data_IF_923297435308
#
_entry.id   IF_923297435308
#
_cell.length_a   1.000
_cell.length_b   1.000
_cell.length_c   1.000
_cell.angle_alpha   90.00
_cell.angle_beta   90.00
_cell.angle_gamma   90.00
#
_symmetry.space_group_name_H-M   'P 1'
#
loop_
_entity.id
_entity.type
_entity.pdbx_description
1 polymer ?
#
# COMPACT_ATOMS: atom_id res chain seq x y z
N UNK A 1 -12.55 8.11 37.94
CA UNK A 1 -12.30 8.06 36.51
C UNK A 1 -11.01 8.18 35.84
N UNK A 2 -10.97 7.26 35.17
CA UNK A 2 -9.64 7.43 34.47
C UNK A 2 -9.41 8.87 33.63
N UNK A 3 -8.20 9.63 34.10
CA UNK A 3 -8.30 11.31 34.20
C UNK A 3 -7.68 11.25 32.38
N UNK A 4 -7.40 10.76 31.33
CA UNK A 4 -6.98 10.81 30.33
C UNK A 4 -7.74 10.45 28.75
N UNK A 5 -9.04 10.51 28.31
CA UNK A 5 -10.00 10.34 27.39
C UNK A 5 -10.30 11.35 26.94
N UNK A 6 -9.53 11.45 25.34
CA UNK A 6 -10.46 12.97 24.74
C UNK A 6 -11.47 12.23 23.22
N UNK A 7 -12.14 12.86 22.96
CA UNK A 7 -13.03 12.57 21.55
C UNK A 7 -12.55 13.45 20.48
N UNK A 8 -12.35 12.27 19.49
CA UNK A 8 -11.52 12.86 17.89
C UNK A 8 -12.87 13.29 17.10
N UNK A 9 -12.67 14.58 16.68
CA UNK A 9 -14.07 15.28 15.84
C UNK A 9 -14.23 14.54 14.42
N UNK A 10 -12.75 14.24 14.08
CA UNK A 10 -13.38 13.37 12.95
C UNK A 10 -13.98 11.46 12.69
N UNK A 11 -13.93 11.02 13.60
CA UNK A 11 -14.46 9.63 13.67
C UNK A 11 -15.09 9.30 15.38
N UNK A 12 -15.75 10.79 15.55
CA UNK A 12 -16.09 10.73 17.31
C UNK A 12 -15.80 9.49 18.10
N UNK A 13 -15.20 9.17 17.87
CA UNK A 13 -14.32 7.86 18.89
C UNK A 13 -13.58 8.76 19.70
N UNK A 14 -13.67 7.97 21.36
CA UNK A 14 -12.72 7.72 22.36
C UNK A 14 -11.47 6.93 22.41
N UNK A 15 -10.27 8.04 23.02
CA UNK A 15 -8.99 6.89 23.12
C UNK A 15 -8.25 8.08 24.13
N UNK A 16 -7.19 7.27 24.64
CA UNK A 16 -6.53 7.40 25.46
C UNK A 16 -5.63 8.71 24.72
N UNK A 17 -4.88 9.56 25.53
CA UNK A 17 -4.25 10.97 25.16
C UNK A 17 -2.60 10.54 24.97
N UNK A 18 -2.20 9.53 25.45
CA UNK A 18 -0.51 9.29 24.33
C UNK A 18 -0.78 9.12 22.92
N UNK A 19 -1.79 9.00 22.59
CA UNK A 19 -1.61 9.05 20.83
C UNK A 19 -2.29 10.19 20.13
N UNK A 20 -3.01 11.10 21.19
CA UNK A 20 -3.62 11.89 20.67
C UNK A 20 -2.21 13.33 19.73
N UNK A 21 -2.76 13.63 18.75
CA UNK A 21 -1.78 14.94 17.99
C UNK A 21 -2.97 15.93 18.37
N UNK A 22 -2.45 17.23 18.30
CA UNK A 22 -2.43 18.59 18.36
C UNK A 22 -2.48 19.64 17.10
N UNK A 23 -3.46 20.11 16.73
CA UNK A 23 -2.65 20.90 15.41
C UNK A 23 -2.16 22.45 16.45
N UNK A 24 -1.84 23.53 16.05
CA UNK A 24 -1.55 24.97 15.91
C UNK A 24 -2.32 25.73 16.55
N UNK A 25 -3.92 25.38 16.05
CA UNK A 25 -4.79 25.97 16.86
C UNK A 25 -5.84 25.20 18.07
N UNK A 26 -5.02 24.42 18.74
CA UNK A 26 -5.29 23.68 20.04
C UNK A 26 -6.52 22.60 19.79
N UNK A 27 -6.95 21.92 18.14
CA UNK A 27 -7.57 21.23 18.40
C UNK A 27 -6.62 19.46 18.15
N UNK A 28 -7.48 18.58 18.68
CA UNK A 28 -7.06 17.20 19.07
C UNK A 28 -7.08 16.29 18.38
N UNK A 29 -7.03 15.11 17.59
CA UNK A 29 -7.24 14.49 16.69
C UNK A 29 -6.34 12.73 17.10
N UNK A 30 -6.59 11.42 16.33
CA UNK A 30 -6.41 10.79 16.31
C UNK A 30 -5.00 10.65 15.75
N UNK A 31 -3.27 10.36 15.66
CA UNK A 31 -3.04 9.84 14.54
C UNK A 31 -2.96 9.72 13.64
N UNK A 32 -3.78 8.29 13.35
CA UNK A 32 -4.21 7.99 11.79
C UNK A 32 -5.68 8.66 11.20
N UNK A 33 -6.11 9.71 11.97
CA UNK A 33 -7.29 10.42 11.24
C UNK A 33 -6.65 11.72 10.97
N UNK A 34 -5.80 12.45 11.45
CA UNK A 34 -5.28 13.56 11.06
C UNK A 34 -4.62 13.39 10.01
N UNK A 35 -3.45 11.81 10.07
CA UNK A 35 -3.02 11.79 8.35
C UNK A 35 -3.56 11.81 7.52
N UNK A 36 -4.98 11.00 7.97
CA UNK A 36 -5.78 10.56 6.34
C UNK A 36 -6.37 11.75 6.03
N UNK A 37 -6.65 12.56 6.44
CA UNK A 37 -7.26 14.09 6.66
C UNK A 37 -6.28 14.79 5.13
N UNK A 38 -5.06 14.61 6.03
CA UNK A 38 -4.13 15.45 4.94
C UNK A 38 -3.78 14.81 3.88
N UNK A 39 -3.60 13.44 3.81
CA UNK A 39 -3.35 12.83 2.42
C UNK A 39 -4.55 12.96 1.85
N UNK A 40 -6.24 12.78 2.10
CA UNK A 40 -7.03 12.82 1.42
C UNK A 40 -7.04 14.63 0.50
N UNK A 41 -6.72 15.19 1.37
CA UNK A 41 -6.93 16.61 0.76
C UNK A 41 -6.04 17.24 -0.73
N UNK A 42 -5.47 15.83 -1.21
CA UNK A 42 -4.98 15.71 -2.42
C UNK A 42 -5.69 16.64 -3.63
N UNK A 43 -6.83 16.09 -3.38
CA UNK A 43 -8.04 17.05 -4.69
C UNK A 43 -8.03 18.40 -4.42
N UNK A 44 -7.89 19.11 -3.19
CA UNK A 44 -8.57 20.53 -2.89
C UNK A 44 -7.49 21.51 -2.31
N UNK A 45 -7.71 23.25 -2.66
CA UNK A 45 -7.23 23.94 -2.37
C UNK A 45 -7.48 23.99 -1.05
N UNK A 46 -6.37 23.22 0.34
CA UNK A 46 -6.52 23.43 1.95
C UNK A 46 -5.60 22.21 2.53
N UNK A 47 -4.71 21.75 1.95
CA UNK A 47 -4.00 20.47 2.52
C UNK A 47 -3.39 21.28 4.18
N UNK A 48 -3.66 22.05 4.85
CA UNK A 48 -3.19 22.47 5.89
C UNK A 48 -4.44 22.86 7.00
N UNK A 49 -5.77 22.47 6.50
CA UNK A 49 -6.93 23.44 7.68
C UNK A 49 -7.36 22.36 8.12
N UNK A 50 -7.45 23.13 9.78
CA UNK A 50 -8.13 22.13 10.71
C UNK A 50 -9.53 21.72 10.44
N UNK A 51 -9.77 20.56 10.86
CA UNK A 51 -10.96 19.75 10.38
C UNK A 51 -12.29 20.40 10.91
N UNK A 52 -11.59 20.68 12.33
CA UNK A 52 -12.74 21.53 13.31
C UNK A 52 -13.27 22.97 13.53
N UNK A 53 -12.05 23.87 12.58
CA UNK A 53 -12.10 25.32 13.25
C UNK A 53 -11.58 25.81 11.19
N UNK A 54 -11.40 25.31 10.61
CA UNK A 54 -10.59 25.39 9.19
C UNK A 54 -9.38 26.55 9.19
N UNK A 55 -9.08 27.00 10.42
CA UNK A 55 -7.76 27.39 10.46
C UNK A 55 -6.91 26.94 9.67
N UNK A 56 -5.76 27.43 9.76
CA UNK A 56 -4.66 26.70 8.88
C UNK A 56 -3.33 26.26 10.19
N UNK A 57 -2.94 25.50 9.51
CA UNK A 57 -1.78 24.36 10.71
C UNK A 57 -0.78 24.12 10.15
N UNK A 58 0.86 24.64 10.31
CA UNK A 58 1.82 24.20 9.94
C UNK A 58 2.67 22.74 10.25
N UNK A 59 1.55 21.94 10.87
CA UNK A 59 2.19 20.70 11.43
C UNK A 59 1.15 20.40 12.49
N UNK A 60 1.41 18.77 12.85
CA UNK A 60 0.93 18.57 13.81
C UNK A 60 1.49 17.96 14.93
N UNK A 61 1.61 17.56 16.02
CA UNK A 61 2.72 17.57 17.29
C UNK A 61 1.59 16.68 18.41
N UNK A 62 2.75 15.51 18.73
CA UNK A 62 2.13 15.19 19.72
C UNK A 62 1.74 15.58 21.33
N UNK A 63 1.23 15.41 22.16
CA UNK A 63 0.61 15.68 23.08
C UNK A 63 0.99 15.06 24.17
N UNK A 64 2.30 16.06 24.88
CA UNK A 64 2.84 15.54 26.02
C UNK A 64 2.06 16.10 27.24
N UNK A 65 1.67 14.83 27.81
CA UNK A 65 1.02 15.58 29.29
C UNK A 65 2.12 15.01 30.40
N UNK A 66 3.15 15.95 30.56
CA UNK A 66 3.77 15.57 32.04
C UNK A 66 3.24 15.68 33.10
N UNK A 67 3.21 14.53 33.38
CA UNK A 67 2.45 14.59 35.07
C UNK A 67 3.87 14.98 35.96
N UNK A 68 2.41 16.46 36.38
CA UNK A 68 3.34 16.97 37.63
C UNK A 68 3.91 16.71 38.82
N UNK A 69 4.76 16.41 39.20
CA UNK A 69 5.29 17.03 40.57
C UNK A 69 6.41 16.58 40.83
N UNK A 70 7.05 17.37 41.19
CA UNK A 70 6.99 18.63 42.38
C UNK A 70 8.25 19.06 42.76
N UNK A 71 9.42 20.06 42.16
CA UNK A 71 10.44 20.01 42.74
C UNK A 71 10.73 20.93 44.05
N UNK A 72 11.29 20.60 44.77
CA UNK A 72 11.85 20.68 46.21
C UNK A 72 12.54 22.19 46.23
N UNK A 73 12.30 23.57 45.77
CA UNK A 73 13.02 24.41 46.34
C UNK A 73 13.93 24.49 47.88
N UNK A 74 15.20 23.74 47.65
CA UNK A 74 15.57 23.85 49.14
C UNK A 74 16.77 25.17 49.17
N UNK A 75 16.49 25.93 50.15
CA UNK A 75 17.05 27.31 50.82
C UNK A 75 18.39 27.46 50.88
N UNK A 76 19.46 27.91 50.48
CA UNK A 76 20.69 28.44 50.94
C UNK A 76 20.30 28.86 52.24
N UNK A 77 21.06 28.13 53.10
CA UNK A 77 21.33 28.59 54.86
C UNK A 77 23.03 28.28 54.62
N UNK A 78 23.56 29.41 54.26
CA UNK A 78 24.86 29.64 55.58
C UNK A 78 24.61 29.83 56.95
N UNK A 79 25.34 29.32 57.59
CA UNK A 79 25.64 29.51 58.74
C UNK A 79 26.56 28.67 59.43
N UNK A 80 27.63 28.60 60.53
CA UNK A 80 28.51 29.65 60.53
C UNK A 80 29.67 28.95 61.37
N UNK A 81 30.74 29.86 61.42
CA UNK A 81 32.12 29.64 61.87
C UNK A 81 31.98 29.25 63.37
N UNK A 82 32.99 27.79 63.76
CA UNK A 82 33.58 28.22 65.31
C UNK A 82 34.59 27.52 65.34
N UNK A 83 35.70 27.97 65.42
CA UNK A 83 36.83 28.06 66.05
C UNK A 83 37.37 26.80 66.28
N UNK A 84 38.64 27.11 65.99
CA UNK A 84 40.20 26.73 66.62
C UNK A 84 39.84 26.24 68.12
N UNK A 85 40.36 25.15 68.89
CA UNK A 85 41.46 24.88 69.74
C UNK A 85 41.66 23.23 69.53
N UNK A 86 43.17 23.33 69.98
CA UNK A 86 44.34 21.92 70.16
C UNK A 86 44.13 21.38 71.46
N UNK A 87 43.61 20.26 71.04
CA UNK A 87 44.23 19.21 72.32
C UNK A 87 44.91 17.79 72.31
N UNK A 88 46.02 17.48 72.34
CA UNK A 88 46.88 16.47 72.40
C UNK A 88 46.72 15.39 73.39
N UNK A 89 46.02 14.67 72.39
CA UNK A 89 45.57 13.10 72.59
C UNK A 89 45.96 12.12 71.14
N UNK A 90 46.62 11.09 71.52
CA UNK A 90 47.42 10.29 70.64
C UNK A 90 47.00 9.85 68.97
N UNK A 91 48.00 10.36 68.39
CA UNK A 91 48.11 10.22 67.35
C UNK A 91 47.96 8.74 66.42
N UNK A 92 48.14 7.59 67.22
CA UNK A 92 48.01 6.41 66.71
C UNK A 92 46.25 6.20 66.69
N UNK A 93 45.62 6.14 67.50
CA UNK A 93 44.15 5.56 67.77
C UNK A 93 43.32 6.84 67.26
N UNK A 94 43.71 8.26 66.68
CA UNK A 94 42.76 8.72 65.83
C UNK A 94 43.37 8.63 64.64
N UNK A 95 44.44 7.87 64.32
CA UNK A 95 44.62 7.53 63.06
C UNK A 95 43.80 6.26 62.20
N UNK A 96 43.53 5.32 63.37
CA UNK A 96 42.65 4.32 62.88
C UNK A 96 41.08 4.73 63.10
N UNK A 97 41.07 5.27 63.89
CA UNK A 97 39.60 6.04 63.86
C UNK A 97 39.10 6.79 62.58
N UNK A 98 39.79 7.73 62.49
CA UNK A 98 39.98 8.58 61.07
C UNK A 98 39.73 7.31 59.76
N UNK A 99 40.48 6.24 59.96
CA UNK A 99 40.65 5.24 58.89
C UNK A 99 39.17 4.69 58.97
N UNK A 100 38.87 4.11 60.36
CA UNK A 100 37.46 3.37 60.03
C UNK A 100 36.48 4.42 59.65
N UNK A 101 36.25 5.78 60.35
CA UNK A 101 34.84 6.38 59.65
C UNK A 101 35.14 6.76 58.22
N UNK A 102 36.39 6.92 57.54
CA UNK A 102 36.51 6.85 56.30
C UNK A 102 36.19 5.86 55.32
N UNK A 103 36.13 4.63 56.12
CA UNK A 103 36.23 3.35 55.87
C UNK A 103 34.52 2.75 55.70
N UNK A 104 34.03 3.33 56.74
CA UNK A 104 32.49 3.19 57.23
C UNK A 104 31.63 4.40 56.31
N UNK A 105 32.15 5.58 56.21
CA UNK A 105 31.33 6.10 55.57
C UNK A 105 31.50 5.77 53.98
N UNK A 106 32.47 5.30 53.33
CA UNK A 106 32.26 4.56 51.99
C UNK A 106 31.19 3.65 51.94
N UNK A 107 31.21 2.64 53.22
CA UNK A 107 30.19 1.58 53.06
C UNK A 107 28.52 2.27 53.25
N UNK A 108 28.72 3.60 52.96
CA UNK A 108 27.33 4.21 53.14
C UNK A 108 26.58 3.86 51.69
N UNK A 109 25.02 4.08 51.89
CA UNK A 109 23.17 3.84 50.77
C UNK A 109 24.24 4.14 49.55
N UNK A 110 25.16 5.46 48.73
CA UNK A 110 25.33 5.76 48.19
C UNK A 110 26.27 5.54 47.29
N UNK A 111 27.61 4.45 48.00
CA UNK A 111 28.95 4.40 47.67
C UNK A 111 28.90 3.71 45.93
N UNK A 112 30.07 4.35 45.36
CA UNK A 112 30.17 3.07 44.02
C UNK A 112 30.59 1.73 44.29
N UNK A 113 30.37 0.89 43.83
CA UNK A 113 30.77 -0.71 44.29
C UNK A 113 31.76 -0.98 44.48
N UNK A 114 32.86 0.14 43.87
CA UNK A 114 34.36 -0.48 43.73
C UNK A 114 34.79 0.11 44.49
N UNK A 115 34.22 1.17 45.60
CA UNK A 115 34.50 2.00 47.03
C UNK A 115 33.82 1.17 47.86
N UNK A 116 32.85 0.15 48.02
CA UNK A 116 32.47 -0.64 48.72
C UNK A 116 33.53 -1.35 48.85
N UNK A 117 33.98 -2.19 47.62
CA UNK A 117 34.51 -3.36 47.59
C UNK A 117 36.44 -3.03 48.66
N UNK A 118 36.45 -2.17 47.74
CA UNK A 118 37.77 -1.46 48.46
C UNK A 118 38.00 -1.29 49.71
N UNK A 119 36.48 -0.81 50.76
CA UNK A 119 36.44 -0.27 52.07
C UNK A 119 36.61 -1.96 52.91
N UNK A 120 35.33 -2.27 52.71
CA UNK A 120 35.67 -3.67 52.82
C UNK A 120 36.55 -4.51 52.82
N UNK A 121 37.67 -4.47 52.07
CA UNK A 121 39.13 -5.04 51.42
C UNK A 121 39.98 -4.62 53.15
N UNK A 122 40.02 -3.09 53.45
CA UNK A 122 40.66 -2.32 53.94
C UNK A 122 39.72 -2.48 55.35
N UNK A 123 39.17 -3.08 55.69
CA UNK A 123 38.15 -3.78 56.45
C UNK A 123 38.84 -4.84 57.37
N UNK A 124 38.91 -5.90 56.45
CA UNK A 124 39.40 -7.70 56.23
C UNK A 124 41.02 -7.29 56.81
N UNK A 125 41.59 -6.14 56.43
CA UNK A 125 43.46 -6.01 57.30
C UNK A 125 43.49 -5.47 58.61
N UNK A 126 42.36 -4.94 59.01
CA UNK A 126 42.31 -4.69 60.43
C UNK A 126 41.90 -5.73 61.49
N UNK A 127 41.67 -7.17 60.91
CA UNK A 127 41.83 -8.09 61.70
C UNK A 127 42.60 -8.59 62.64
N UNK A 128 43.92 -8.38 61.92
CA UNK A 128 45.27 -8.38 62.70
C UNK A 128 45.76 -7.11 63.92
N UNK A 129 44.78 -6.48 64.05
CA UNK A 129 45.02 -4.98 64.95
C UNK A 129 44.63 -5.89 66.75
N UNK A 130 46.06 -5.85 66.97
CA UNK A 130 46.05 -6.50 68.24
C UNK A 130 45.86 -5.30 69.49
N UNK A 131 44.80 -5.09 69.72
CA UNK A 131 44.09 -4.22 70.80
C UNK A 131 44.12 -4.96 72.03
N UNK A 132 44.42 -4.14 73.12
CA UNK A 132 44.83 -4.63 74.71
C UNK A 132 43.64 -4.77 75.13
N UNK A 133 42.20 -4.19 74.76
CA UNK A 133 40.67 -4.05 75.24
C UNK A 133 40.37 -5.67 74.14
N UNK A 134 39.77 -6.50 74.95
CA UNK A 134 39.15 -7.63 74.64
C UNK A 134 37.43 -7.44 73.72
N UNK A 135 37.05 -6.27 74.06
CA UNK A 135 35.72 -5.77 73.77
C UNK A 135 35.84 -5.07 72.67
N UNK A 136 36.90 -4.38 72.07
CA UNK A 136 37.15 -4.15 70.42
C UNK A 136 37.12 -5.03 70.11
N UNK A 137 38.38 -5.76 70.22
CA UNK A 137 39.08 -7.03 69.46
C UNK A 137 37.66 -7.89 69.20
N UNK A 138 36.90 -8.17 69.74
CA UNK A 138 35.33 -8.83 69.57
C UNK A 138 34.62 -7.93 68.56
N UNK A 139 34.28 -7.07 68.80
CA UNK A 139 33.45 -5.99 67.75
C UNK A 139 34.14 -6.16 66.54
N UNK A 140 35.76 -5.72 66.27
CA UNK A 140 35.91 -5.77 65.15
C UNK A 140 36.27 -6.96 64.41
N UNK A 141 36.69 -7.93 65.12
CA UNK A 141 36.20 -9.46 64.37
C UNK A 141 35.10 -9.93 63.80
N UNK A 142 34.02 -8.82 64.67
CA UNK A 142 32.57 -9.45 64.36
C UNK A 142 32.17 -8.61 63.08
N UNK A 143 32.60 -7.54 62.85
CA UNK A 143 32.39 -6.34 61.82
C UNK A 143 33.61 -7.02 60.82
N UNK A 144 34.48 -7.81 60.81
CA UNK A 144 34.99 -8.44 59.95
C UNK A 144 34.32 -9.32 59.21
N UNK A 145 34.01 -10.29 59.83
CA UNK A 145 32.94 -11.50 59.49
C UNK A 145 31.97 -10.82 58.83
N UNK A 146 31.06 -10.02 59.00
CA UNK A 146 30.07 -9.35 58.16
C UNK A 146 30.06 -8.46 57.15
N UNK A 147 31.25 -8.16 57.67
CA UNK A 147 31.73 -7.34 55.70
C UNK A 147 32.38 -8.69 54.99
N UNK A 148 32.96 -9.73 55.27
CA UNK A 148 33.08 -10.88 54.53
C UNK A 148 31.96 -11.50 53.84
N UNK A 149 31.20 -11.69 54.90
CA UNK A 149 29.46 -12.36 54.47
C UNK A 149 28.81 -11.27 53.31
N UNK A 150 28.98 -9.61 53.73
CA UNK A 150 28.40 -9.27 52.51
C UNK A 150 28.95 -9.50 51.31
N UNK A 151 30.54 -9.35 51.34
CA UNK A 151 31.23 -9.62 49.97
C UNK A 151 31.23 -10.75 49.44
N UNK A 152 30.42 -11.87 50.04
CA UNK A 152 30.79 -13.27 49.47
C UNK A 152 29.09 -12.79 48.79
N UNK A 153 28.16 -12.64 49.68
CA UNK A 153 26.79 -12.72 49.41
C UNK A 153 26.72 -11.46 47.62
N UNK A 154 27.63 -10.19 47.72
CA UNK A 154 27.55 -9.78 46.84
C UNK A 154 28.68 -9.93 45.32
N UNK A 155 29.56 -10.94 45.53
CA UNK A 155 30.19 -11.98 44.72
C UNK A 155 28.99 -12.42 44.17
N UNK A 156 28.20 -13.80 44.87
CA UNK A 156 27.53 -14.45 44.30
C UNK A 156 26.87 -13.74 43.13
N UNK A 157 25.71 -12.82 43.58
CA UNK A 157 24.64 -12.20 42.86
C UNK A 157 25.31 -11.68 41.46
N UNK A 158 26.46 -11.07 41.54
CA UNK A 158 27.76 -10.74 40.81
C UNK A 158 27.57 -11.95 39.51
N UNK A 159 28.04 -12.90 40.05
CA UNK A 159 28.49 -13.85 39.46
C UNK A 159 26.98 -14.79 38.50
N UNK A 160 26.10 -14.39 39.25
CA UNK A 160 24.54 -15.21 39.30
C UNK A 160 23.84 -14.06 37.43
N UNK A 161 24.09 -12.92 38.02
CA UNK A 161 23.99 -11.70 36.68
C UNK A 161 24.84 -12.11 35.32
N UNK A 162 26.13 -12.08 35.75
CA UNK A 162 26.66 -12.55 34.49
C UNK A 162 26.70 -13.34 33.75
N UNK A 163 26.11 -14.47 34.40
CA UNK A 163 25.53 -16.37 33.75
C UNK A 163 24.47 -15.32 33.13
N UNK A 164 23.40 -15.04 33.82
CA UNK A 164 21.91 -14.39 33.18
C UNK A 164 22.63 -13.52 31.54
N UNK A 165 23.39 -12.71 31.68
CA UNK A 165 23.91 -11.35 31.03
C UNK A 165 24.56 -12.21 29.81
N UNK A 166 25.49 -13.43 30.09
CA UNK A 166 25.90 -14.20 28.86
C UNK A 166 24.77 -15.37 28.41
N UNK A 167 23.99 -15.78 29.07
CA UNK A 167 22.92 -16.73 28.04
C UNK A 167 21.97 -15.96 27.35
N UNK A 168 21.54 -14.95 27.82
CA UNK A 168 20.97 -13.46 27.54
C UNK A 168 21.17 -13.48 26.21
N UNK A 169 22.27 -13.10 26.25
CA UNK A 169 23.64 -12.35 25.31
C UNK A 169 23.51 -13.53 23.70
N UNK A 170 23.70 -15.01 24.20
CA UNK A 170 23.80 -15.97 23.46
C UNK A 170 22.21 -16.21 22.79
N UNK A 171 21.32 -15.65 23.31
CA UNK A 171 19.98 -15.88 22.98
C UNK A 171 19.76 -14.59 22.00
N UNK A 172 19.98 -13.39 22.29
CA UNK A 172 20.06 -12.34 21.43
C UNK A 172 20.80 -12.98 19.94
N UNK A 173 21.88 -13.22 20.14
CA UNK A 173 22.60 -13.19 18.81
C UNK A 173 22.11 -14.45 17.91
N UNK A 174 21.56 -16.04 18.42
CA UNK A 174 20.85 -16.97 17.62
C UNK A 174 19.41 -16.20 17.38
N UNK A 175 18.82 -14.97 17.73
CA UNK A 175 17.49 -14.58 17.04
C UNK A 175 17.35 -13.38 16.19
N UNK A 176 19.18 -12.75 16.29
CA UNK A 176 19.42 -12.04 15.17
C UNK A 176 20.20 -12.57 13.81
N UNK A 177 20.64 -14.00 14.18
CA UNK A 177 20.42 -15.13 12.86
C UNK A 177 19.39 -15.02 12.04
N UNK A 178 18.54 -15.49 13.26
CA UNK A 178 16.90 -16.29 12.45
C UNK A 178 16.33 -15.04 11.31
N UNK A 179 16.93 -13.32 12.51
CA UNK A 179 15.57 -12.84 11.68
C UNK A 179 17.02 -12.12 10.28
N UNK A 180 17.71 -12.67 10.39
CA UNK A 180 18.85 -12.33 8.81
C UNK A 180 18.21 -13.37 8.21
N UNK A 181 17.94 -14.32 8.27
CA UNK A 181 17.49 -15.70 7.46
C UNK A 181 15.84 -15.79 6.88
N UNK A 182 15.47 -14.28 8.03
CA UNK A 182 14.22 -14.81 7.54
C UNK A 182 13.73 -13.30 6.72
N UNK A 183 14.65 -12.48 7.16
CA UNK A 183 14.86 -11.10 5.89
C UNK A 183 15.41 -11.60 4.66
N UNK A 184 16.46 -12.58 4.67
CA UNK A 184 16.51 -13.30 3.16
C UNK A 184 15.31 -13.67 2.59
N UNK A 185 14.60 -14.74 3.33
CA UNK A 185 13.34 -15.53 2.39
C UNK A 185 12.38 -14.33 2.05
N UNK A 186 12.19 -13.25 3.15
CA UNK A 186 11.16 -11.99 2.65
C UNK A 186 11.49 -11.26 1.18
N UNK A 187 13.03 -10.98 1.24
CA UNK A 187 13.68 -10.52 -0.16
C UNK A 187 13.70 -11.10 -1.38
N UNK A 188 13.56 -12.70 -1.25
CA UNK A 188 13.48 -13.49 -2.75
C UNK A 188 12.18 -13.23 -2.89
N UNK A 189 11.25 -13.70 -1.63
CA UNK A 189 9.54 -14.16 -2.32
C UNK A 189 9.20 -13.00 -2.61
N UNK A 190 9.59 -11.33 -2.36
CA UNK A 190 9.33 -10.47 -2.87
C UNK A 190 9.97 -10.05 -4.66
N UNK A 191 11.44 -10.60 -4.84
CA UNK A 191 11.55 -10.57 -5.96
C UNK A 191 10.86 -11.49 -7.12
N UNK A 192 11.03 -13.03 -6.34
CA UNK A 192 9.84 -13.60 -7.08
C UNK A 192 8.44 -13.71 -7.75
N UNK A 193 7.62 -12.77 -6.49
CA UNK A 193 6.58 -12.26 -6.83
C UNK A 193 6.51 -11.14 -7.75
N UNK A 194 7.27 -9.99 -7.81
CA UNK A 194 8.04 -9.44 -8.95
C UNK A 194 7.64 -9.52 -9.82
N UNK A 195 8.99 -10.86 -10.36
CA UNK A 195 9.41 -11.41 -11.57
C UNK A 195 8.00 -11.97 -11.92
N UNK A 196 7.26 -12.85 -11.22
CA UNK A 196 5.99 -13.26 -11.89
C UNK A 196 4.79 -12.72 -12.37
N UNK A 197 4.52 -11.70 -11.33
CA UNK A 197 3.47 -10.35 -11.48
C UNK A 197 4.14 -9.83 -13.19
N UNK A 198 5.08 -9.32 -13.22
CA UNK A 198 5.76 -8.76 -14.10
C UNK A 198 5.61 -9.31 -15.26
N UNK A 199 5.98 -10.79 -16.02
CA UNK A 199 5.92 -11.75 -16.52
C UNK A 199 4.49 -11.68 -17.28
N UNK A 200 3.52 -12.24 -16.00
CA UNK A 200 2.02 -12.12 -16.37
C UNK A 200 1.29 -10.83 -17.08
N UNK A 201 2.13 -9.42 -16.29
CA UNK A 201 1.26 -8.29 -16.88
C UNK A 201 1.53 -8.19 -18.62
N UNK A 202 3.33 -8.85 -18.65
CA UNK A 202 3.91 -8.58 -20.28
C UNK A 202 3.08 -9.64 -20.71
N UNK A 203 2.84 -10.93 -20.56
CA UNK A 203 1.79 -12.08 -21.61
C UNK A 203 0.45 -11.57 -21.51
N UNK A 204 -0.32 -10.62 -20.98
CA UNK A 204 -1.27 -10.35 -20.52
C UNK A 204 -1.59 -9.33 -21.92
N UNK A 205 -0.71 -8.11 -21.70
CA UNK A 205 -0.47 -7.26 -22.77
C UNK A 205 0.06 -7.56 -24.34
N UNK A 206 0.76 -8.59 -24.53
CA UNK A 206 0.97 -9.17 -25.63
C UNK A 206 -0.41 -9.76 -25.91
N UNK A 207 -0.96 -10.37 -25.44
CA UNK A 207 -2.66 -11.19 -25.41
C UNK A 207 -3.25 -10.09 -26.48
N UNK A 208 -3.41 -8.84 -25.47
CA UNK A 208 -4.41 -7.88 -25.92
C UNK A 208 -4.00 -7.64 -27.03
N UNK A 209 -2.76 -6.80 -27.37
CA UNK A 209 -1.93 -6.36 -28.86
C UNK A 209 -2.49 -7.06 -29.73
N UNK A 210 -2.24 -8.97 -29.61
CA UNK A 210 -2.35 -9.64 -30.63
C UNK A 210 -3.91 -9.50 -30.74
N UNK A 211 -5.37 -9.68 -29.82
CA UNK A 211 -6.73 -9.07 -30.49
C UNK A 211 -6.72 -7.86 -30.65
N UNK A 212 -6.36 -6.97 -30.58
CA UNK A 212 -6.40 -5.72 -31.38
C UNK A 212 -6.09 -5.62 -32.43
N UNK A 213 -4.94 -6.39 -33.11
CA UNK A 213 -4.68 -6.22 -34.66
C UNK A 213 -5.59 -7.08 -35.04
N UNK A 214 -6.15 -8.24 -34.65
CA UNK A 214 -6.61 -9.39 -35.05
C UNK A 214 -8.42 -8.60 -35.53
N UNK A 215 -8.50 -7.75 -34.61
CA UNK A 215 -10.05 -7.16 -34.47
C UNK A 215 -9.95 -5.77 -35.57
N UNK A 216 -8.99 -5.10 -36.29
CA UNK A 216 -8.61 -4.40 -36.93
C UNK A 216 -8.60 -5.22 -38.41
N UNK A 217 -7.66 -6.52 -38.39
CA UNK A 217 -7.66 -6.82 -39.60
C UNK A 217 -9.03 -7.58 -39.74
N UNK A 218 -10.02 -8.00 -39.02
CA UNK A 218 -11.36 -8.72 -39.45
C UNK A 218 -12.59 -7.53 -39.52
N UNK A 219 -12.29 -5.81 -38.94
CA UNK A 219 -13.12 -4.82 -38.99
C UNK A 219 -12.94 -4.47 -40.55
N UNK A 220 -11.57 -4.48 -41.43
CA UNK A 220 -10.93 -4.26 -42.60
C UNK A 220 -11.69 -4.80 -43.78
N UNK A 221 -11.85 -6.15 -43.04
CA UNK A 221 -12.38 -7.50 -44.00
C UNK A 221 -13.79 -6.94 -44.12
N UNK A 222 -14.70 -7.23 -43.25
CA UNK A 222 -16.07 -6.71 -43.24
C UNK A 222 -16.52 -5.64 -44.11
N UNK A 223 -15.08 -4.31 -43.84
CA UNK A 223 -15.40 -3.21 -44.71
C UNK A 223 -15.38 -3.47 -46.14
N UNK A 224 -14.62 -4.32 -46.41
CA UNK A 224 -14.42 -4.61 -47.94
C UNK A 224 -15.61 -5.19 -48.33
N UNK A 225 -15.75 -6.37 -47.55
CA UNK A 225 -17.59 -7.50 -47.80
C UNK A 225 -18.23 -6.02 -48.67
N UNK A 226 -18.51 -5.48 -47.48
CA UNK A 226 -19.86 -4.59 -47.42
C UNK A 226 -19.71 -3.79 -49.11
N UNK A 227 -18.55 -2.92 -48.96
CA UNK A 227 -17.76 -2.44 -50.82
C UNK A 227 -18.52 -3.34 -51.41
N UNK A 228 -18.00 -4.60 -51.53
CA UNK A 228 -18.35 -5.61 -52.50
C UNK A 228 -19.95 -5.74 -52.81
N UNK A 229 -20.52 -6.27 -51.98
CA UNK A 229 -22.03 -6.35 -51.42
C UNK A 229 -22.65 -4.94 -52.40
N UNK A 230 -22.25 -3.74 -52.06
CA UNK A 230 -22.85 -2.35 -52.53
C UNK A 230 -22.41 -2.38 -53.94
N UNK A 231 -21.15 -2.94 -54.70
CA UNK A 231 -21.04 -3.11 -56.04
C UNK A 231 -22.03 -3.92 -56.93
N UNK A 232 -22.21 -5.10 -55.96
CA UNK A 232 -22.92 -6.26 -56.75
C UNK A 232 -24.68 -5.52 -56.62
N UNK A 233 -25.04 -5.28 -55.91
CA UNK A 233 -25.87 -4.47 -55.88
C UNK A 233 -26.67 -3.40 -56.99
N UNK A 234 -25.94 -2.43 -57.20
CA UNK A 234 -25.64 -1.68 -58.23
C UNK A 234 -25.68 -2.40 -59.42
N UNK A 235 -24.66 -3.16 -60.00
CA UNK A 235 -24.51 -4.19 -60.89
C UNK A 235 -26.05 -4.83 -61.02
N UNK A 236 -26.44 -5.28 -60.14
CA UNK A 236 -27.84 -6.08 -60.46
C UNK A 236 -29.26 -5.16 -60.23
N UNK A 237 -28.94 -3.88 -60.31
CA UNK A 237 -29.96 -3.13 -60.77
C UNK A 237 -29.95 -2.97 -61.77
N UNK A 238 -28.75 -2.72 -62.37
CA UNK A 238 -28.19 -2.30 -63.83
C UNK A 238 -28.31 -3.43 -64.65
N UNK A 239 -28.64 -4.77 -64.65
CA UNK A 239 -28.84 -5.51 -64.93
C UNK A 239 -30.42 -5.82 -65.21
N UNK A 240 -31.35 -5.54 -64.37
CA UNK A 240 -32.88 -5.91 -63.87
C UNK A 240 -33.10 -3.83 -65.05
N UNK A 241 -32.42 -3.20 -65.17
CA UNK A 241 -32.48 -1.90 -66.19
C UNK A 241 -32.81 -2.50 -67.76
N UNK A 242 -30.99 -3.40 -67.95
CA UNK A 242 -31.31 -3.82 -69.32
C UNK A 242 -32.35 -4.86 -69.85
N UNK A 243 -32.69 -5.39 -68.97
CA UNK A 243 -33.55 -6.84 -68.98
C UNK A 243 -35.19 -6.07 -69.31
N UNK A 244 -35.27 -4.91 -68.31
CA UNK A 244 -36.18 -4.53 -68.26
C UNK A 244 -37.21 -3.73 -70.28
N UNK A 245 -35.47 -3.21 -70.54
CA UNK A 245 -35.91 -2.97 -71.82
C UNK A 245 -35.46 -3.54 -72.69
N UNK A 246 -35.00 -4.74 -72.54
CA UNK A 246 -34.83 -5.78 -74.10
C UNK A 246 -36.63 -6.48 -74.02
N UNK A 247 -37.05 -6.72 -72.57
CA UNK A 247 -38.39 -6.80 -72.42
C UNK A 247 -39.27 -5.94 -73.44
N UNK A 248 -39.45 -5.05 -72.99
CA UNK A 248 -40.06 -3.75 -73.38
C UNK A 248 -40.01 -3.95 -75.26
N UNK A 249 -38.49 -3.47 -75.86
CA UNK A 249 -38.19 -4.05 -77.27
C UNK A 249 -38.90 -4.95 -78.09
N UNK A 250 -38.96 -6.32 -77.32
CA UNK A 250 -39.56 -7.84 -77.67
C UNK A 250 -40.65 -7.52 -77.60
N UNK A 251 -41.40 -6.74 -76.88
CA UNK A 251 -43.14 -6.81 -76.64
C UNK A 251 -43.38 -5.94 -77.91
N UNK A 252 -42.61 -4.69 -77.93
CA UNK A 252 -42.84 -3.61 -79.64
C UNK A 252 -42.72 -4.85 -80.80
N UNK A 253 -41.91 -5.95 -80.95
CA UNK A 253 -41.47 -6.33 -81.78
C UNK A 253 -42.43 -7.34 -82.40
N UNK A 254 -43.22 -8.10 -81.48
CA UNK A 254 -43.96 -8.65 -80.80
C UNK A 254 -45.04 -8.19 -81.76
N UNK A 255 -45.40 -7.12 -81.59
CA UNK A 255 -46.28 -6.10 -81.60
C UNK A 255 -46.51 -6.10 -83.15
N UNK A 256 -45.44 -5.89 -83.37
CA UNK A 256 -45.56 -5.03 -84.90
C UNK A 256 -45.46 -6.69 -85.96
N UNK A 257 -44.88 -7.48 -85.23
CA UNK A 257 -45.14 -8.75 -86.09
C UNK A 257 -46.62 -9.47 -86.39
N UNK A 258 -47.20 -9.07 -84.99
CA UNK A 258 -48.70 -9.71 -84.87
C UNK A 258 -49.96 -8.88 -86.10
N UNK A 259 -49.33 -7.49 -85.97
CA UNK A 259 -50.16 -6.73 -87.36
C UNK A 259 -49.51 -6.82 -88.39
N UNK A 260 -48.85 -7.24 -88.86
CA UNK A 260 -48.02 -7.18 -90.46
C UNK A 260 -48.50 -8.97 -90.25
N UNK A 261 -49.04 -10.09 -89.40
CA UNK A 261 -49.30 -11.45 -89.72
C UNK A 261 -50.96 -10.69 -89.74
N UNK A 262 -51.42 -9.93 -89.16
CA UNK A 262 -53.04 -9.61 -89.97
C UNK A 262 -53.15 -9.45 -90.44
N UNK A 263 -52.16 -7.94 -91.06
CA UNK A 263 -52.11 -7.68 -92.37
C UNK A 263 -51.81 -8.80 -93.43
N UNK A 264 -51.61 -9.81 -93.71
CA UNK A 264 -51.06 -10.53 -94.55
C UNK A 264 -52.36 -11.67 -94.79
N UNK A 265 -52.92 -12.04 -93.57
CA UNK A 265 -54.12 -12.91 -93.64
C UNK A 265 -54.89 -11.90 -94.07
N UNK A 266 -55.73 -10.47 -93.71
CA UNK A 266 -56.41 -10.09 -94.37
C UNK A 266 -56.30 -9.67 -96.46
N UNK A 267 -54.62 -9.68 -96.47
CA UNK A 267 -54.74 -9.55 -97.97
C UNK A 267 -55.03 -11.01 -98.38
N UNK A 268 -54.63 -11.95 -98.02
CA UNK A 268 -54.93 -13.26 -98.36
C UNK A 268 -56.26 -13.63 -98.63
N UNK A 269 -57.13 -13.20 -97.79
CA UNK A 269 -58.52 -13.16 -97.82
C UNK A 269 -58.49 -12.41 -99.16
N UNK A 270 -58.43 -11.02 -99.32
CA UNK A 270 -58.46 -10.34 -100.59
C UNK A 270 -58.29 -11.05 -101.38
N UNK A 271 -57.32 -11.71 -101.74
CA UNK A 271 -56.53 -11.92 -103.09
C UNK A 271 -57.37 -13.47 -103.17
N UNK A 272 -57.78 -14.36 -102.21
CA UNK A 272 -58.70 -15.44 -102.58
C UNK A 272 -59.85 -15.46 -103.40
N UNK A 273 -60.82 -14.09 -102.51
CA UNK A 273 -61.94 -13.29 -102.99
C UNK A 273 -61.57 -12.94 -104.52
N UNK A 274 -60.49 -12.37 -105.07
CA UNK A 274 -60.03 -11.70 -106.17
C UNK A 274 -60.45 -13.00 -107.37
N UNK A 275 -59.59 -14.35 -106.79
CA UNK A 275 -58.90 -15.14 -107.28
C UNK A 275 -60.69 -16.06 -107.78
N UNK A 276 -61.64 -16.38 -106.89
CA UNK A 276 -62.78 -16.51 -107.22
C UNK A 276 -64.19 -15.87 -107.89
N UNK A 277 -63.41 -14.61 -107.58
CA UNK A 277 -64.21 -13.72 -108.74
C UNK A 277 -63.83 -13.76 -110.39
N UNK A 278 -62.52 -14.35 -110.30
CA UNK A 278 -62.28 -14.18 -111.83
C UNK A 278 -62.37 -15.55 -112.03
N UNK A 279 -62.15 -16.37 -111.96
CA UNK A 279 -62.63 -18.29 -112.03
C UNK A 279 -63.86 -17.92 -112.51
N UNK A 280 -65.17 -17.41 -111.44
CA UNK A 280 -66.47 -17.34 -111.72
C UNK A 280 -66.42 -16.49 -112.79
N UNK A 281 -65.93 -15.48 -113.28
CA UNK A 281 -66.14 -14.68 -114.62
C UNK A 281 -65.22 -15.70 -116.12
N UNK A 282 -64.30 -16.45 -115.59
CA UNK A 282 -63.98 -17.38 -116.63
C UNK A 282 -65.17 -18.73 -116.83
N UNK A 283 -65.20 -19.26 -116.29
CA UNK A 283 -66.28 -20.08 -116.35
C UNK A 283 -67.66 -19.63 -116.75
N UNK A 284 -68.14 -18.56 -117.02
CA UNK A 284 -69.22 -18.07 -117.13
C UNK A 284 -68.96 -17.43 -118.81
N UNK A 285 -67.60 -16.56 -119.36
CA UNK A 285 -67.22 -17.00 -120.31
C UNK A 285 -67.27 -18.46 -121.23
N UNK A 286 -66.92 -19.54 -120.58
CA UNK A 286 -66.64 -20.84 -121.24
C UNK A 286 -67.94 -21.17 -121.51
N UNK A 287 -68.93 -20.85 -120.79
CA UNK A 287 -70.50 -21.32 -121.06
C UNK A 287 -71.33 -20.67 -121.79
N UNK A 288 -70.61 -19.24 -122.13
CA UNK A 288 -71.13 -18.59 -123.13
C UNK A 288 -71.08 -18.99 -124.59
N UNK A 289 -69.91 -19.86 -124.62
CA UNK A 289 -69.17 -20.05 -125.79
C UNK A 289 -69.71 -21.43 -126.26
N UNK A 290 -70.25 -22.53 -125.41
CA UNK A 290 -70.94 -23.83 -126.27
C UNK A 290 -72.09 -23.47 -126.29
N UNK A 291 -72.69 -22.53 -125.58
CA UNK A 291 -74.21 -22.19 -126.36
C UNK A 291 -74.56 -21.68 -127.11
N UNK A 292 -73.72 -21.06 -128.01
CA UNK A 292 -73.38 -20.56 -129.21
C UNK A 292 -72.94 -21.10 -130.65
#
# INVERSE_FOLDING_TARGET
MPPNRFKCSICLQSTNLSSALTTTCGHVFHKPCIEKWQNESDQKPGRNKCPQCRREYKGVHPMYITPGSSSPSRHSQRDEDASDASDDLDLDLLGTSRSLTRTLRALSANSEPEEVLEATTRLGGLGDYESDDPLIKSSLLDLTRRATELQQLFTREIATLRNQLKERNATIAQKDEEITRLRGQVSEMRQQHGDVTKKKFDEQQRRLNNYQTKLAETTAECKRIKEFQEQLAEENQRLKGRISVKEANFEKEKKEWTDKEQKLRTANVKLKQKVRRATYALQFVLRSDIAA
#
